data_IF_357791438147
#
_entry.id   IF_357791438147
#
_cell.length_a   1.000
_cell.length_b   1.000
_cell.length_c   1.000
_cell.angle_alpha   90.00
_cell.angle_beta   90.00
_cell.angle_gamma   90.00
#
_symmetry.space_group_name_H-M   'P 1'
#
loop_
_entity.id
_entity.type
_entity.pdbx_description
1 polymer ?
#
# COMPACT_ATOMS: atom_id res chain seq x y z
N UNK A 1 3.59 8.05 18.12
CA UNK A 1 2.75 8.81 17.17
C UNK A 1 3.38 7.56 15.61
N UNK A 2 2.06 7.94 15.15
CA UNK A 2 1.42 6.95 14.08
C UNK A 2 2.69 7.32 13.13
N UNK A 3 3.46 6.40 12.59
CA UNK A 3 4.91 6.38 11.70
C UNK A 3 4.15 6.04 9.85
N UNK A 4 3.29 5.49 9.97
CA UNK A 4 2.34 5.38 8.73
C UNK A 4 2.01 6.69 7.96
N UNK A 5 1.23 7.45 8.93
CA UNK A 5 0.43 8.76 8.79
C UNK A 5 1.80 9.77 8.87
N UNK A 6 3.05 9.94 9.17
CA UNK A 6 4.04 10.30 8.75
C UNK A 6 4.88 9.92 7.44
N UNK A 7 4.96 8.89 7.51
CA UNK A 7 5.75 8.73 6.21
C UNK A 7 4.76 9.10 5.36
N UNK A 8 3.31 8.66 4.74
CA UNK A 8 1.98 9.02 4.10
C UNK A 8 2.29 10.98 3.94
N UNK A 9 2.25 11.37 5.02
CA UNK A 9 2.58 13.30 4.96
C UNK A 9 3.79 13.77 4.28
N UNK A 10 4.95 12.88 4.69
CA UNK A 10 6.22 13.11 3.77
C UNK A 10 6.20 12.89 2.31
N UNK A 11 5.64 11.47 2.00
CA UNK A 11 5.89 11.02 0.22
C UNK A 11 4.76 12.30 -0.01
N UNK A 12 3.20 13.00 0.62
CA UNK A 12 2.26 13.85 -0.34
C UNK A 12 2.96 14.71 -0.38
N UNK A 13 3.83 15.27 0.79
CA UNK A 13 4.67 16.82 0.18
C UNK A 13 5.68 16.50 -0.91
N UNK A 14 6.23 15.91 -1.00
CA UNK A 14 7.58 15.03 -2.12
C UNK A 14 6.83 15.28 -3.58
N UNK A 15 5.43 14.66 -3.45
CA UNK A 15 4.96 14.29 -4.38
C UNK A 15 4.10 16.39 -5.12
N UNK A 16 3.93 17.44 -4.15
CA UNK A 16 3.32 18.41 -4.87
C UNK A 16 1.92 18.30 -3.80
N UNK A 17 1.16 17.16 -3.53
CA UNK A 17 -0.06 17.21 -3.48
C UNK A 17 -0.45 17.98 -1.97
N UNK A 18 0.50 18.30 -1.11
CA UNK A 18 -0.06 18.86 0.01
C UNK A 18 -0.73 20.06 0.18
N UNK A 19 -0.75 20.53 -0.56
CA UNK A 19 -1.30 22.44 -0.62
C UNK A 19 -2.51 22.33 -1.57
N UNK A 20 -2.59 21.06 -2.28
CA UNK A 20 -3.54 20.63 -3.34
C UNK A 20 -4.86 20.39 -3.01
N UNK A 21 -6.07 20.83 -3.66
CA UNK A 21 -7.42 20.17 -3.05
C UNK A 21 -7.58 18.77 -3.91
N UNK A 22 -8.36 17.76 -3.41
CA UNK A 22 -8.06 16.27 -4.14
C UNK A 22 -8.86 16.43 -5.60
N UNK A 23 -9.74 17.63 -5.61
CA UNK A 23 -10.19 17.69 -6.86
C UNK A 23 -9.05 18.45 -8.36
N UNK A 24 -8.05 19.23 -7.88
CA UNK A 24 -7.32 19.76 -8.51
C UNK A 24 -6.11 19.17 -8.37
N UNK A 25 -5.88 17.92 -7.61
CA UNK A 25 -4.59 17.17 -8.16
C UNK A 25 -4.68 16.56 -9.20
N UNK A 26 -3.58 16.60 -9.69
CA UNK A 26 -3.06 15.45 -10.34
C UNK A 26 -3.33 13.48 -10.67
N UNK A 27 -4.29 12.93 -11.23
CA UNK A 27 -5.05 12.03 -11.02
C UNK A 27 -3.70 10.68 -11.14
N UNK A 28 -2.21 11.10 -11.52
CA UNK A 28 -1.19 10.41 -11.35
C UNK A 28 -0.64 10.32 -10.89
N UNK A 29 -0.90 11.38 -10.02
CA UNK A 29 0.57 11.27 -8.62
C UNK A 29 -0.75 10.64 -7.63
N UNK A 30 -1.91 11.64 -7.45
CA UNK A 30 -2.56 10.76 -6.62
C UNK A 30 -2.86 9.50 -6.53
N UNK A 31 -2.85 8.52 -7.40
CA UNK A 31 -3.09 6.85 -8.18
C UNK A 31 -1.76 6.57 -7.00
N UNK A 32 -0.22 6.90 -7.48
CA UNK A 32 0.43 6.68 -7.63
C UNK A 32 0.72 6.77 -5.69
N UNK A 33 0.25 7.94 -4.31
CA UNK A 33 -0.01 7.84 -3.42
C UNK A 33 -1.17 7.05 -2.73
N UNK A 34 -2.08 6.73 -3.35
CA UNK A 34 -3.21 5.67 -3.07
C UNK A 34 -2.75 4.15 -2.83
N UNK A 35 -1.73 4.12 -4.16
CA UNK A 35 -0.88 2.54 -4.50
C UNK A 35 0.11 1.96 -3.17
N UNK A 36 0.44 3.26 -3.14
CA UNK A 36 1.40 3.00 -1.65
C UNK A 36 0.82 2.59 -0.58
N UNK A 37 -0.29 3.70 -0.43
CA UNK A 37 -1.10 3.30 0.63
C UNK A 37 -1.49 2.45 0.92
N UNK A 38 -2.29 1.69 -0.43
CA UNK A 38 -2.89 0.11 -0.11
C UNK A 38 -1.99 -0.61 -0.01
N UNK A 39 -0.84 -0.91 -0.59
CA UNK A 39 -0.04 -1.37 -0.13
C UNK A 39 0.49 -1.86 1.32
N UNK A 40 0.78 -0.65 1.94
CA UNK A 40 0.94 -0.90 2.78
C UNK A 40 -0.39 -1.16 3.82
N UNK A 41 -1.29 -0.39 3.79
CA UNK A 41 -2.51 -1.47 4.46
C UNK A 41 -2.42 -2.65 4.44
N UNK A 42 -2.17 -3.33 2.88
CA UNK A 42 -2.35 -5.05 2.81
C UNK A 42 -1.23 -5.13 3.47
N UNK A 43 0.01 -4.77 3.95
CA UNK A 43 1.33 -5.68 4.31
C UNK A 43 1.06 -5.26 5.93
N UNK A 44 0.29 -4.59 6.67
CA UNK A 44 -0.31 -4.49 7.58
C UNK A 44 -1.39 -5.21 8.04
N UNK A 45 -2.27 -6.31 7.23
CA UNK A 45 -3.58 -6.91 7.39
C UNK A 45 -4.34 -6.45 7.36
N UNK A 46 -5.21 -4.76 7.33
CA UNK A 46 -5.83 -4.29 7.07
C UNK A 46 -6.66 -4.51 6.08
N UNK A 47 -5.94 -4.65 5.35
CA UNK A 47 -6.85 -4.98 3.45
C UNK A 47 -6.37 -6.28 3.02
N UNK A 48 -7.24 -6.77 2.22
CA UNK A 48 -7.32 -8.16 1.46
C UNK A 48 -5.88 -7.90 0.81
N UNK A 49 -5.08 -8.63 0.67
CA UNK A 49 -3.96 -9.14 -0.78
C UNK A 49 -5.06 -9.81 -1.82
N UNK A 50 -4.72 -8.81 -3.04
CA UNK A 50 -5.74 -9.06 -4.16
C UNK A 50 -4.91 -10.37 -4.32
N UNK A 51 -3.41 -10.62 -4.56
CA UNK A 51 -3.14 -11.90 -5.25
C UNK A 51 -1.90 -12.10 -3.86
N UNK A 52 -2.76 -12.80 -2.49
CA UNK A 52 -1.54 -13.32 -1.80
C UNK A 52 -0.68 -14.51 -2.17
N UNK A 53 0.27 -14.06 -1.48
CA UNK A 53 1.66 -14.76 -1.60
C UNK A 53 1.25 -16.07 -0.94
N UNK A 54 1.02 -17.53 -1.74
CA UNK A 54 0.92 -18.35 -1.15
C UNK A 54 2.38 -18.96 -0.41
N UNK A 55 1.94 -18.68 0.89
CA UNK A 55 3.39 -18.83 1.82
C UNK A 55 4.01 -20.54 1.92
N UNK A 56 5.05 -20.57 2.07
CA UNK A 56 5.83 -22.00 1.99
C UNK A 56 4.73 -22.41 3.31
N UNK A 57 3.88 -22.62 3.81
CA UNK A 57 2.60 -23.43 4.82
C UNK A 57 2.08 -23.69 3.88
N UNK A 58 1.59 -23.39 2.58
CA UNK A 58 0.56 -24.42 1.73
C UNK A 58 0.65 -25.19 0.89
N UNK A 59 2.18 -25.15 0.80
CA UNK A 59 2.87 -26.14 -0.05
C UNK A 59 2.09 -27.73 0.55
N UNK A 60 1.34 -28.60 -0.67
CA UNK A 60 1.25 -30.12 -0.49
C UNK A 60 2.60 -30.19 0.57
N UNK A 61 2.49 -31.27 1.31
CA UNK A 61 3.40 -31.93 2.17
C UNK A 61 3.98 -33.24 0.50
N UNK A 62 5.37 -33.10 0.00
CA UNK A 62 5.46 -33.60 -1.37
C UNK A 62 5.10 -35.31 -0.85
N UNK A 63 4.45 -35.89 -1.41
CA UNK A 63 3.67 -37.20 -1.63
C UNK A 63 4.82 -38.31 -1.56
N UNK A 64 5.98 -38.14 -0.74
CA UNK A 64 7.07 -39.13 -0.32
C UNK A 64 6.11 -40.31 0.45
N UNK A 65 5.21 -41.53 -0.12
CA UNK A 65 4.87 -42.26 -0.09
C UNK A 65 5.61 -43.41 -0.17
#
# INVERSE_FOLDING_TARGET
MDELARHLSLRARQLGLADLLPADAPADLLAELARETLQELIARGLLPDPDPAVGCWSAPRSELH
#
